data_IF_469237507769
#
_entry.id   IF_469237507769
#
_cell.length_a   1.000
_cell.length_b   1.000
_cell.length_c   1.000
_cell.angle_alpha   90.00
_cell.angle_beta   90.00
_cell.angle_gamma   90.00
#
_symmetry.space_group_name_H-M   'P 1'
#
loop_
_entity.id
_entity.type
_entity.pdbx_description
1 polymer ?
#
# COMPACT_ATOMS: atom_id res chain seq x y z
N UNK A 1 1.71 -9.03 17.30
CA UNK A 1 1.80 -9.21 15.91
C UNK A 1 2.83 -9.94 14.92
N UNK A 2 3.83 -10.72 15.63
CA UNK A 2 4.87 -11.28 15.24
C UNK A 2 4.41 -12.77 15.10
N UNK A 3 3.87 -12.87 16.48
CA UNK A 3 3.21 -14.51 16.20
C UNK A 3 2.52 -14.90 15.55
N UNK A 4 1.04 -13.86 15.22
CA UNK A 4 -0.05 -13.74 14.32
C UNK A 4 0.65 -13.96 12.57
N UNK A 5 1.75 -13.10 12.47
CA UNK A 5 2.21 -13.67 10.97
C UNK A 5 2.26 -14.83 10.88
N UNK A 6 3.62 -15.50 12.05
CA UNK A 6 3.95 -16.71 11.96
C UNK A 6 3.02 -17.83 11.82
N UNK A 7 1.96 -17.45 12.83
CA UNK A 7 0.81 -18.66 12.46
C UNK A 7 -0.03 -18.68 11.04
N UNK A 8 -0.27 -17.26 10.57
CA UNK A 8 -0.79 -17.46 9.31
C UNK A 8 0.05 -17.52 8.13
N UNK A 9 1.32 -17.57 8.46
CA UNK A 9 2.00 -18.28 7.09
C UNK A 9 1.69 -19.96 7.24
N UNK A 10 2.11 -20.16 8.11
CA UNK A 10 2.44 -21.49 8.90
C UNK A 10 1.22 -22.39 8.49
N UNK A 11 0.03 -21.63 8.16
CA UNK A 11 -1.64 -22.20 7.85
C UNK A 11 -1.47 -21.58 6.31
N UNK A 12 -0.46 -20.78 5.47
CA UNK A 12 -0.57 -20.33 4.42
C UNK A 12 0.34 -21.77 3.29
N UNK A 13 1.41 -21.74 4.33
CA UNK A 13 2.44 -22.41 3.64
C UNK A 13 3.07 -23.92 4.24
N UNK A 14 2.34 -24.09 4.74
CA UNK A 14 3.12 -25.41 5.91
C UNK A 14 3.94 -25.22 6.90
N UNK A 15 4.69 -23.95 6.59
CA UNK A 15 5.97 -23.70 7.44
C UNK A 15 6.22 -22.32 7.23
N UNK A 16 7.24 -21.64 8.24
CA UNK A 16 7.30 -19.98 8.15
C UNK A 16 8.83 -20.22 6.99
N UNK A 17 9.82 -21.16 6.96
CA UNK A 17 10.78 -21.26 5.37
C UNK A 17 9.51 -21.41 4.59
N UNK A 18 8.85 -22.21 4.46
CA UNK A 18 7.86 -22.15 3.22
C UNK A 18 6.68 -20.50 2.92
N UNK A 19 6.64 -19.95 4.21
CA UNK A 19 5.74 -19.35 3.71
C UNK A 19 7.20 -17.61 3.54
N UNK A 20 8.26 -17.76 3.81
CA UNK A 20 9.40 -17.08 3.39
C UNK A 20 9.50 -16.73 1.57
N UNK A 21 9.75 -18.33 1.95
CA UNK A 21 10.21 -18.71 0.22
C UNK A 21 8.99 -18.15 -0.63
N UNK A 22 7.17 -18.38 -0.52
CA UNK A 22 6.51 -17.69 -1.37
C UNK A 22 7.03 -15.95 -0.94
N UNK A 23 7.15 -15.41 -0.16
CA UNK A 23 6.78 -14.04 0.12
C UNK A 23 8.36 -12.87 -0.64
N UNK A 24 9.19 -14.27 -0.79
CA UNK A 24 10.57 -13.86 -1.59
C UNK A 24 9.85 -13.85 -3.22
N UNK A 25 9.37 -14.78 -3.47
CA UNK A 25 8.64 -14.91 -4.93
C UNK A 25 7.94 -14.02 -5.50
N UNK A 26 6.81 -13.60 -4.21
CA UNK A 26 5.57 -12.61 -4.67
C UNK A 26 6.59 -11.08 -4.71
N UNK A 27 7.94 -10.78 -3.83
CA UNK A 27 8.69 -9.67 -4.14
C UNK A 27 8.82 -9.62 -5.20
N UNK A 28 9.51 -10.66 -5.90
CA UNK A 28 10.54 -10.44 -7.19
C UNK A 28 9.57 -10.57 -8.46
N UNK A 29 8.01 -10.93 -8.19
CA UNK A 29 6.52 -10.48 -8.94
C UNK A 29 6.22 -9.23 -9.32
N UNK A 30 6.29 -9.00 -8.00
CA UNK A 30 5.97 -7.03 -8.22
C UNK A 30 7.21 -6.09 -8.71
N UNK A 31 8.42 -6.31 -8.48
CA UNK A 31 9.45 -5.83 -8.93
C UNK A 31 9.95 -5.29 -7.63
N UNK A 32 10.33 -5.93 -7.10
CA UNK A 32 11.17 -5.33 -5.52
C UNK A 32 12.51 -5.89 -5.59
N UNK A 33 13.39 -5.14 -5.99
CA UNK A 33 14.95 -5.59 -6.37
C UNK A 33 15.66 -5.71 -5.78
N UNK A 34 15.53 -4.96 -4.66
CA UNK A 34 16.74 -4.50 -3.63
C UNK A 34 15.62 -4.92 -1.98
N UNK A 35 14.89 -6.09 -2.16
CA UNK A 35 14.18 -6.92 -1.05
C UNK A 35 14.70 -8.38 -0.86
N UNK A 36 15.03 -8.90 -0.09
CA UNK A 36 15.30 -9.87 0.86
C UNK A 36 14.57 -10.16 1.44
N UNK A 37 13.49 -11.15 1.96
CA UNK A 37 13.16 -11.65 3.43
C UNK A 37 13.86 -12.73 3.92
N UNK A 38 14.27 -12.73 5.19
CA UNK A 38 15.16 -14.20 5.89
C UNK A 38 13.82 -14.79 7.13
N UNK A 39 13.02 -14.03 7.41
CA UNK A 39 11.74 -14.52 7.86
C UNK A 39 10.27 -13.41 7.65
N UNK A 40 9.11 -14.11 8.15
CA UNK A 40 7.83 -13.57 7.90
C UNK A 40 7.74 -12.44 8.51
N UNK A 41 8.70 -12.46 9.87
CA UNK A 41 8.49 -10.91 10.98
C UNK A 41 8.81 -10.00 10.97
N UNK A 42 10.43 -9.91 10.35
CA UNK A 42 10.94 -8.92 9.91
C UNK A 42 12.33 -8.77 11.32
N UNK A 43 12.06 -9.64 11.97
CA UNK A 43 12.70 -9.68 13.25
C UNK A 43 14.53 -9.68 12.47
N UNK A 44 15.41 -9.30 12.68
CA UNK A 44 16.71 -8.99 12.29
C UNK A 44 17.67 -8.86 12.96
N UNK A 45 17.77 -9.66 14.04
CA UNK A 45 19.12 -9.91 15.04
C UNK A 45 19.92 -10.89 14.62
N UNK A 46 19.39 -11.81 14.35
CA UNK A 46 20.18 -13.21 13.39
C UNK A 46 20.88 -12.96 11.92
N UNK A 47 20.21 -12.04 11.38
CA UNK A 47 20.54 -12.19 9.89
C UNK A 47 21.35 -10.93 9.08
N UNK A 48 21.97 -10.89 8.18
CA UNK A 48 22.41 -9.38 8.26
C UNK A 48 21.70 -9.33 6.25
N UNK A 49 20.84 -10.25 5.79
CA UNK A 49 20.44 -10.14 4.30
C UNK A 49 18.75 -9.59 4.32
N UNK A 50 18.32 -9.91 5.56
CA UNK A 50 16.96 -9.33 5.66
C UNK A 50 16.81 -8.06 5.30
N UNK A 51 16.60 -7.50 3.89
CA UNK A 51 17.12 -5.96 3.30
C UNK A 51 15.60 -5.87 2.83
N UNK A 52 15.76 -4.21 3.04
CA UNK A 52 14.68 -4.04 1.66
C UNK A 52 15.21 -2.15 1.76
N UNK A 53 14.57 -1.91 0.50
CA UNK A 53 14.20 -0.36 -0.07
C UNK A 53 13.09 0.51 0.38
N UNK A 54 12.66 1.78 0.63
CA UNK A 54 11.73 2.69 0.92
C UNK A 54 10.94 2.43 -0.47
N UNK A 55 11.41 2.40 -1.59
CA UNK A 55 10.95 2.13 -2.67
C UNK A 55 9.59 0.57 -3.02
N UNK A 56 10.53 -0.47 -2.47
CA UNK A 56 10.48 -1.06 -2.55
C UNK A 56 8.98 -1.76 -1.65
N UNK A 57 8.89 -1.40 -0.29
CA UNK A 57 8.40 -1.27 0.96
C UNK A 57 6.58 -0.43 0.02
N UNK A 58 7.29 0.49 -0.74
CA UNK A 58 6.31 1.35 -1.66
C UNK A 58 5.27 0.59 -2.39
N UNK A 59 6.02 -0.35 -3.51
CA UNK A 59 5.33 -0.88 -3.80
C UNK A 59 4.66 -2.09 -3.85
N UNK A 60 4.92 -2.76 -2.42
CA UNK A 60 4.32 -4.01 -1.90
C UNK A 60 3.14 -2.97 -1.23
N UNK A 61 3.43 -1.87 -0.61
CA UNK A 61 2.19 -1.28 0.22
C UNK A 61 1.22 -0.94 -1.17
N UNK A 62 1.50 -0.33 -2.60
CA UNK A 62 0.37 0.11 -3.50
C UNK A 62 0.26 -1.30 -4.16
N UNK A 63 0.53 -2.23 -3.60
CA UNK A 63 -0.49 -3.87 -4.06
C UNK A 63 -1.56 -4.06 -3.19
N UNK A 64 -0.67 -4.01 -2.18
CA UNK A 64 -1.80 -4.37 -0.54
C UNK A 64 -3.33 -3.75 -0.81
N UNK A 65 -2.93 -1.89 -0.77
CA UNK A 65 -3.80 -1.20 -0.93
C UNK A 65 -5.09 -1.60 -1.92
N UNK A 66 -4.43 -2.29 -2.99
CA UNK A 66 -5.44 -2.66 -3.77
C UNK A 66 -6.81 -3.77 -3.63
N UNK A 67 -6.16 -4.24 -2.43
CA UNK A 67 -7.47 -5.54 -1.43
C UNK A 67 -7.68 -4.03 -0.75
N UNK A 68 -8.92 -3.43 -0.82
CA UNK A 68 -9.96 -2.92 -0.24
C UNK A 68 -10.55 -3.38 1.13
N UNK A 69 -10.49 -4.70 1.30
CA UNK A 69 -10.58 -5.04 2.89
C UNK A 69 -9.23 -5.41 4.02
N UNK A 70 -8.08 -4.66 3.54
CA UNK A 70 -7.22 -4.47 4.27
C UNK A 70 -7.70 -3.28 5.14
N UNK A 71 -8.11 -2.29 4.66
CA UNK A 71 -8.42 -1.06 5.18
C UNK A 71 -9.41 -1.14 6.44
N UNK A 72 -10.09 -1.89 6.50
CA UNK A 72 -11.08 -2.34 7.54
C UNK A 72 -10.16 -2.84 8.60
N UNK A 73 -9.01 -3.48 8.55
CA UNK A 73 -8.16 -3.84 9.91
C UNK A 73 -7.15 -2.76 9.79
N UNK A 74 -6.15 -2.21 9.09
CA UNK A 74 -5.43 -1.22 9.25
C UNK A 74 -5.56 0.34 9.58
N UNK A 75 -6.81 0.48 9.23
CA UNK A 75 -7.75 1.92 10.38
C UNK A 75 -7.79 1.49 11.62
N UNK A 76 -8.12 0.47 12.41
CA UNK A 76 -8.38 -0.07 13.76
C UNK A 76 -7.41 1.21 14.25
N UNK A 77 -8.46 1.94 15.46
CA UNK A 77 -7.53 2.12 16.57
C UNK A 77 -6.91 1.53 17.59
N UNK A 78 -8.09 1.06 18.30
CA UNK A 78 -8.27 0.28 19.51
C UNK A 78 -9.11 -0.59 19.16
N UNK A 79 -8.99 -2.01 19.55
CA UNK A 79 -9.37 -3.30 19.94
C UNK A 79 -9.06 -4.06 20.86
N UNK A 80 -10.02 -5.10 21.33
CA UNK A 80 -9.80 -5.88 22.74
C UNK A 80 -9.92 -7.02 22.20
N UNK A 81 -8.99 -8.37 22.93
CA UNK A 81 -9.33 -9.49 23.01
C UNK A 81 -9.48 -10.30 24.25
N UNK A 82 -9.92 -11.32 24.07
CA UNK A 82 -10.03 -12.76 25.14
C UNK A 82 -11.18 -11.62 26.22
N UNK A 83 -12.48 -11.06 25.60
CA UNK A 83 -13.52 -10.22 26.38
C UNK A 83 -13.42 -9.09 26.97
N UNK A 84 -12.06 -8.48 26.21
CA UNK A 84 -12.03 -7.36 26.66
C UNK A 84 -10.64 -7.24 28.26
N UNK A 85 -10.27 -8.56 27.94
CA UNK A 85 -9.04 -7.96 29.37
C UNK A 85 -7.40 -8.13 28.60
N UNK A 86 -7.52 -7.93 27.33
CA UNK A 86 -6.47 -7.50 26.41
C UNK A 86 -6.81 -6.58 25.74
N UNK A 87 -6.31 -4.79 25.82
CA UNK A 87 -6.54 -4.07 25.01
C UNK A 87 -5.14 -4.17 24.07
N UNK A 88 -5.58 -3.68 22.81
CA UNK A 88 -4.41 -3.56 21.64
C UNK A 88 -5.02 -2.28 20.84
N UNK A 89 -3.64 -1.05 21.15
CA UNK A 89 -3.87 -0.23 20.15
C UNK A 89 -2.51 -0.23 18.93
N UNK A 90 -2.93 0.66 17.99
CA UNK A 90 -2.21 0.36 16.56
C UNK A 90 -1.30 1.29 17.18
N UNK A 91 0.42 0.59 16.67
CA UNK A 91 1.55 1.37 17.02
C UNK A 91 1.23 2.68 16.26
N UNK A 92 0.59 2.89 14.38
CA UNK A 92 0.28 3.41 14.06
C UNK A 92 -0.56 5.01 14.37
N UNK A 93 0.69 5.78 14.88
CA UNK A 93 -0.19 7.34 15.88
C UNK A 93 -0.66 7.74 14.68
N UNK A 94 -0.58 7.91 12.98
CA UNK A 94 -1.03 8.52 11.86
C UNK A 94 -2.81 8.29 11.98
N UNK A 95 -3.07 6.78 12.34
CA UNK A 95 -4.56 6.22 12.36
C UNK A 95 -5.80 7.14 13.16
N UNK A 96 -5.00 7.89 14.43
CA UNK A 96 -5.88 8.64 15.34
C UNK A 96 -5.62 10.06 15.12
N UNK A 97 -3.98 10.88 14.40
CA UNK A 97 -3.85 11.55 14.74
C UNK A 97 -3.61 12.20 12.78
N UNK A 98 -3.44 11.56 11.96
CA UNK A 98 -4.00 12.40 10.79
C UNK A 98 -4.82 12.36 10.08
N UNK A 99 -5.52 13.16 9.45
CA UNK A 99 -6.98 12.73 9.00
C UNK A 99 -6.94 12.14 7.27
N UNK A 100 -7.53 11.06 7.38
CA UNK A 100 -7.42 10.50 5.94
C UNK A 100 -6.42 9.14 5.82
N UNK A 101 -5.82 8.88 7.58
CA UNK A 101 -4.82 7.32 6.82
C UNK A 101 -5.90 6.18 6.92
N UNK A 102 -5.51 5.42 5.85
CA UNK A 102 -5.56 4.55 5.93
C UNK A 102 -4.92 3.07 5.76
N UNK A 103 -4.06 3.32 6.68
CA UNK A 103 -3.21 2.14 7.40
C UNK A 103 -1.14 2.75 7.08
N UNK A 104 -0.44 1.83 7.36
CA UNK A 104 -0.43 0.46 7.02
C UNK A 104 0.18 -0.17 8.65
N UNK A 105 1.55 -0.21 8.19
CA UNK A 105 2.13 -1.04 8.84
C UNK A 105 3.82 0.01 10.05
N UNK A 106 4.49 -0.21 10.94
CA UNK A 106 5.01 0.21 11.49
C UNK A 106 5.88 -0.86 11.96
N UNK A 107 7.90 -0.84 11.76
CA UNK A 107 8.44 -1.48 12.12
C UNK A 107 9.28 -1.10 13.14
N UNK A 108 10.21 -1.72 13.98
CA UNK A 108 11.14 -0.64 15.02
C UNK A 108 12.08 -2.20 15.57
N UNK A 109 13.57 -2.06 14.85
CA UNK A 109 14.84 -3.37 15.47
C UNK A 109 15.87 -1.91 16.06
N UNK A 110 16.51 -2.55 16.29
CA UNK A 110 17.97 -1.84 16.58
C UNK A 110 18.66 -1.61 15.76
N UNK A 111 18.89 -2.52 14.64
CA UNK A 111 19.60 -2.15 13.29
C UNK A 111 18.58 -1.42 12.07
N UNK A 112 17.29 -1.58 11.49
CA UNK A 112 16.56 -1.00 11.06
C UNK A 112 16.45 0.93 11.54
N UNK A 113 16.19 1.20 13.25
CA UNK A 113 15.62 2.07 13.26
C UNK A 113 14.05 2.10 13.92
N UNK A 114 13.42 3.02 13.58
CA UNK A 114 11.85 3.15 13.69
C UNK A 114 11.74 3.56 11.88
N UNK A 115 10.50 2.57 11.52
CA UNK A 115 10.17 2.88 10.06
C UNK A 115 8.73 2.66 10.23
N UNK A 116 8.30 3.35 9.30
CA UNK A 116 6.58 3.48 8.68
C UNK A 116 6.55 3.58 7.38
N UNK A 117 5.21 2.53 6.97
CA UNK A 117 4.78 2.63 5.60
C UNK A 117 3.44 3.21 6.22
N UNK A 118 2.57 4.58 5.52
CA UNK A 118 1.68 4.85 5.85
C UNK A 118 1.08 5.37 4.69
N UNK A 119 -0.13 5.13 4.72
CA UNK A 119 -0.89 5.36 3.38
C UNK A 119 -2.26 6.79 3.84
N UNK A 120 -2.43 7.23 2.74
CA UNK A 120 -3.62 8.11 3.59
C UNK A 120 -4.53 8.51 1.71
N UNK A 121 -5.58 8.63 2.30
CA UNK A 121 -6.73 9.00 0.98
C UNK A 121 -7.52 10.05 1.26
N UNK A 122 -7.62 11.21 0.43
CA UNK A 122 -8.15 12.55 0.55
C UNK A 122 -9.12 12.57 -1.07
N UNK A 123 -10.26 12.74 -1.20
CA UNK A 123 -11.06 12.31 -2.06
C UNK A 123 -10.65 11.50 -3.15
N UNK A 124 -10.57 11.73 -4.06
CA UNK A 124 -9.81 10.22 -5.28
C UNK A 124 -8.59 10.00 -5.02
N UNK A 125 -7.66 11.06 -4.38
CA UNK A 125 -6.07 10.85 -3.70
C UNK A 125 -6.03 10.05 -3.22
N UNK A 126 -5.19 8.95 -3.61
CA UNK A 126 -3.93 7.90 -2.24
C UNK A 126 -2.87 8.13 -2.20
N UNK A 127 -2.41 8.37 -1.12
CA UNK A 127 -0.72 8.70 -1.50
C UNK A 127 -0.33 7.84 -0.24
N UNK A 128 0.83 7.18 -0.65
CA UNK A 128 1.47 6.51 0.11
C UNK A 128 3.16 6.89 0.92
N UNK A 129 3.47 6.73 2.10
CA UNK A 129 5.07 7.98 2.41
C UNK A 129 5.37 6.47 3.58
N UNK A 130 6.45 6.49 2.80
CA UNK A 130 7.86 5.50 2.96
C UNK A 130 8.70 6.04 4.26
N UNK A 131 9.07 5.57 5.39
CA UNK A 131 10.08 5.76 6.30
C UNK A 131 10.84 4.95 6.83
N UNK A 132 12.17 5.03 6.58
CA UNK A 132 12.95 4.16 7.30
C UNK A 132 14.07 4.80 7.84
N UNK A 133 14.75 3.77 8.87
CA UNK A 133 16.01 4.48 9.70
C UNK A 133 15.91 5.71 10.66
N UNK A 134 14.59 6.10 10.86
CA UNK A 134 14.45 7.01 11.93
C UNK A 134 15.31 6.46 13.40
N UNK A 135 15.87 7.94 14.21
CA UNK A 135 15.84 7.51 15.39
C UNK A 135 15.21 7.45 16.23
N UNK A 136 13.90 8.36 16.18
CA UNK A 136 12.40 8.44 16.71
C UNK A 136 11.52 7.74 16.60
N UNK A 137 10.27 7.34 17.20
CA UNK A 137 9.43 7.16 16.75
C UNK A 137 8.35 8.41 16.08
N UNK A 138 8.81 9.24 17.00
CA UNK A 138 8.19 10.98 16.08
C UNK A 138 8.77 11.11 15.20
N UNK A 139 9.77 10.91 15.24
CA UNK A 139 11.23 11.43 13.19
C UNK A 139 10.01 10.59 12.41
N UNK A 140 9.81 9.63 12.38
CA UNK A 140 9.15 8.47 11.30
C UNK A 140 7.86 9.06 11.21
N UNK A 141 7.01 9.39 12.55
CA UNK A 141 5.60 9.90 11.72
C UNK A 141 5.88 11.29 11.35
N UNK A 142 6.31 11.94 11.71
CA UNK A 142 7.09 13.60 11.04
C UNK A 142 7.13 13.71 9.86
N UNK A 143 8.04 12.73 9.66
CA UNK A 143 8.44 12.60 8.08
C UNK A 143 7.76 12.01 7.39
N UNK A 144 6.78 11.00 7.56
CA UNK A 144 5.85 10.42 6.80
C UNK A 144 4.44 11.67 6.46
N UNK A 145 4.13 12.40 7.94
CA UNK A 145 3.40 13.04 7.60
C UNK A 145 3.83 14.37 6.46
N UNK A 146 4.75 14.83 6.40
CA UNK A 146 5.16 15.80 5.43
C UNK A 146 5.55 15.48 4.25
N UNK A 147 5.71 14.30 4.06
CA UNK A 147 5.49 13.90 2.66
C UNK A 147 3.75 13.67 2.08
N UNK A 148 3.26 13.31 2.88
CA UNK A 148 1.96 13.41 2.67
C UNK A 148 1.26 14.95 2.65
N UNK A 149 1.55 15.53 3.51
CA UNK A 149 1.14 16.87 2.91
C UNK A 149 1.66 17.51 1.80
N UNK A 150 2.89 17.39 1.87
CA UNK A 150 3.35 17.56 0.64
C UNK A 150 2.64 16.93 -0.80
N UNK A 151 2.96 15.71 -0.51
CA UNK A 151 1.91 15.00 -1.85
C UNK A 151 0.17 15.61 -2.02
N UNK A 152 -0.49 16.08 -1.01
CA UNK A 152 -1.95 16.75 -0.92
C UNK A 152 -1.64 17.98 -1.71
N UNK A 153 -0.95 18.53 -1.24
CA UNK A 153 -1.10 20.31 -1.79
C UNK A 153 -0.01 20.03 -3.22
N UNK A 154 0.46 19.36 -3.69
CA UNK A 154 0.95 19.43 -5.15
C UNK A 154 0.20 18.44 -6.02
N UNK A 155 -0.63 17.66 -5.77
CA UNK A 155 -1.22 16.60 -6.87
C UNK A 155 -2.65 16.05 -5.91
N UNK A 156 -2.95 16.02 -7.28
CA UNK A 156 -4.66 15.60 -7.34
C UNK A 156 -4.72 14.41 -8.16
N UNK A 157 -6.00 14.04 -7.88
CA UNK A 157 -6.27 12.71 -9.15
C UNK A 157 -7.38 12.66 -9.51
N UNK A 158 -6.89 12.68 -11.03
CA UNK A 158 -8.36 13.15 -11.44
C UNK A 158 -8.64 11.96 -12.29
N UNK A 159 -9.96 11.57 -12.61
CA UNK A 159 -10.82 10.60 -13.52
C UNK A 159 -11.36 11.80 -14.93
N UNK A 160 -10.74 11.27 -15.71
CA UNK A 160 -11.13 11.67 -17.01
C UNK A 160 -12.33 11.78 -17.65
N UNK A 161 -13.36 12.64 -17.59
CA UNK A 161 -14.85 12.07 -18.58
C UNK A 161 -14.37 12.03 -19.88
N UNK A 162 -14.92 10.89 -20.21
CA UNK A 162 -14.43 10.48 -22.18
C UNK A 162 -16.09 11.19 -22.44
N UNK A 163 -15.90 12.09 -23.62
CA UNK A 163 -17.16 12.27 -24.07
C UNK A 163 -17.89 10.81 -25.00
N UNK A 164 -18.84 10.09 -24.73
CA UNK A 164 -19.26 9.06 -25.56
C UNK A 164 -19.50 9.32 -27.00
N UNK A 165 -19.76 10.61 -27.53
CA UNK A 165 -19.73 10.73 -28.81
C UNK A 165 -18.87 10.79 -29.64
N UNK A 166 -17.49 10.11 -28.93
CA UNK A 166 -15.91 9.97 -29.39
C UNK A 166 -16.03 8.15 -29.87
N UNK A 167 -16.96 7.54 -29.00
CA UNK A 167 -16.83 6.22 -29.05
C UNK A 167 -18.27 6.08 -30.58
N UNK A 168 -17.10 5.57 -31.49
CA UNK A 168 -17.82 5.12 -32.83
C UNK A 168 -18.10 3.58 -33.16
N UNK A 169 -19.22 3.14 -33.96
CA UNK A 169 -19.20 2.15 -33.89
C UNK A 169 -17.90 1.50 -35.14
N UNK A 170 -17.57 0.19 -34.76
CA UNK A 170 -16.38 -0.26 -35.01
C UNK A 170 -17.08 -1.55 -36.45
N UNK A 171 -16.77 -1.23 -37.67
CA UNK A 171 -17.12 -2.34 -38.79
C UNK A 171 -16.55 -3.87 -39.00
N UNK A 172 -17.25 -4.55 -38.69
CA UNK A 172 -16.94 -5.79 -38.03
C UNK A 172 -16.59 -6.46 -39.92
N UNK A 173 -15.50 -7.29 -40.42
CA UNK A 173 -15.49 -7.87 -41.61
C UNK A 173 -15.07 -9.12 -41.70
N UNK A 174 -16.21 -10.12 -41.75
CA UNK A 174 -16.64 -11.40 -41.93
C UNK A 174 -17.36 -12.00 -40.69
N UNK A 175 -17.55 -11.31 -39.96
CA UNK A 175 -18.23 -11.30 -38.25
C UNK A 175 -19.93 -11.69 -38.84
N UNK A 176 -20.37 -12.19 -37.72
CA UNK A 176 -22.01 -12.24 -37.37
C UNK A 176 -22.85 -10.84 -37.57
N UNK A 177 -22.20 -9.81 -37.24
CA UNK A 177 -22.90 -8.91 -37.30
C UNK A 177 -21.62 -7.67 -37.88
N UNK A 178 -22.55 -6.58 -39.05
CA UNK A 178 -22.29 -5.92 -38.95
C UNK A 178 -21.32 -4.71 -38.91
N UNK A 179 -21.31 -4.64 -37.37
CA UNK A 179 -20.57 -3.61 -36.58
C UNK A 179 -21.04 -3.60 -35.18
N UNK A 180 -20.04 -2.95 -34.23
CA UNK A 180 -20.42 -3.45 -32.64
C UNK A 180 -19.83 -2.15 -32.33
N UNK A 181 -20.30 -1.65 -31.19
CA UNK A 181 -20.52 -0.37 -30.82
C UNK A 181 -18.91 -0.85 -29.29
N UNK A 182 -17.92 -0.69 -29.08
CA UNK A 182 -17.15 -0.70 -28.25
C UNK A 182 -17.62 -0.13 -26.56
N UNK A 183 -17.63 -0.82 -25.77
CA UNK A 183 -17.76 -0.23 -24.52
C UNK A 183 -16.61 0.19 -24.00
N UNK A 184 -16.31 1.22 -23.13
CA UNK A 184 -15.33 1.77 -22.38
C UNK A 184 -15.24 0.72 -20.79
N UNK A 185 -13.65 0.23 -20.57
CA UNK A 185 -13.72 -0.22 -19.47
C UNK A 185 -13.54 0.87 -18.54
N UNK A 186 -13.92 0.59 -16.88
CA UNK A 186 -14.02 2.08 -16.17
C UNK A 186 -12.68 2.62 -16.44
N UNK A 187 -13.00 4.35 -16.66
CA UNK A 187 -11.95 5.49 -16.44
C UNK A 187 -11.01 5.10 -16.45
N UNK A 188 -10.10 5.29 -16.22
CA UNK A 188 -8.58 5.21 -15.92
C UNK A 188 -8.48 6.32 -15.23
N UNK A 189 -7.56 6.34 -13.50
CA UNK A 189 -7.86 7.74 -12.71
C UNK A 189 -6.22 7.74 -12.75
N UNK A 190 -5.92 9.42 -13.52
CA UNK A 190 -4.26 9.64 -13.06
C UNK A 190 -4.17 10.58 -12.26
N UNK A 191 -2.80 10.61 -11.70
CA UNK A 191 -2.34 11.76 -10.88
C UNK A 191 -1.69 12.70 -11.14
N UNK A 192 -2.09 13.54 -11.15
CA UNK A 192 -1.60 14.95 -11.93
C UNK A 192 -0.92 16.13 -11.01
N UNK A 193 -0.02 17.04 -11.46
CA UNK A 193 -0.12 18.44 -10.53
C UNK A 193 -1.08 19.06 -10.54
N UNK A 194 -1.45 19.86 -9.15
CA UNK A 194 -2.74 20.55 -9.30
C UNK A 194 -1.99 21.98 -10.23
N UNK A 195 -3.10 22.11 -11.13
CA UNK A 195 -3.18 23.12 -11.89
C UNK A 195 -2.54 22.56 -13.20
N UNK A 196 -2.82 21.38 -13.62
CA UNK A 196 -2.62 20.64 -14.51
C UNK A 196 -3.53 19.84 -15.16
N UNK A 197 -4.82 19.84 -14.26
CA UNK A 197 -5.60 19.04 -14.43
C UNK A 197 -6.50 18.93 -16.03
N UNK A 198 -6.15 20.44 -16.55
CA UNK A 198 -6.62 20.45 -17.71
C UNK A 198 -5.96 20.22 -18.85
N UNK A 199 -4.84 19.44 -18.74
CA UNK A 199 -3.87 18.82 -19.93
C UNK A 199 -3.77 17.54 -20.41
N UNK A 200 -4.82 16.85 -19.38
CA UNK A 200 -5.22 16.13 -19.47
C UNK A 200 -6.22 15.51 -20.82
N UNK A 201 -6.39 14.79 -22.27
CA UNK A 201 -6.26 14.78 -23.24
C UNK A 201 -6.77 13.37 -23.71
#
# INVERSE_FOLDING_TARGET
ANDACTALGELLAGSDEAFTAMINERAGQLGMKNTHFDNCTGLDDTTTTHLTTAMDVAIMSRELLKHERIMNYTTIWMDSLRGGATELVNTNKLVRFYKGTTGLKTGTTAKAGCCVSASAKRGNTHLIAVVMGSQTSDDRFNGAKAMLNWGFANYSTVTPEIDPSLITDVAVIGGVVDSIHPSLPKAASVLVKKGEEGKIK
#
